data_IF_907102816951
#
_entry.id   IF_907102816951
#
_cell.length_a   1.000
_cell.length_b   1.000
_cell.length_c   1.000
_cell.angle_alpha   90.00
_cell.angle_beta   90.00
_cell.angle_gamma   90.00
#
_symmetry.space_group_name_H-M   'P 1'
#
loop_
_entity.id
_entity.type
_entity.pdbx_description
1 polymer ?
#
# COMPACT_ATOMS: atom_id res chain seq x y z
N UNK A 1 10.00 -17.81 -16.45
CA UNK A 1 9.57 -17.67 -15.43
C UNK A 1 7.82 -18.21 -15.22
N UNK A 2 7.66 -18.82 -14.37
CA UNK A 2 6.16 -19.52 -14.22
C UNK A 2 5.15 -18.47 -13.49
N UNK A 3 3.67 -19.09 -14.23
CA UNK A 3 3.07 -17.73 -13.22
C UNK A 3 3.09 -17.65 -11.47
N UNK A 4 3.73 -18.38 -11.22
CA UNK A 4 4.08 -18.33 -9.30
C UNK A 4 4.80 -17.37 -9.29
N UNK A 5 5.70 -17.54 -10.22
CA UNK A 5 6.96 -16.57 -9.81
C UNK A 5 6.63 -15.48 -10.16
N UNK A 6 6.38 -14.73 -11.27
CA UNK A 6 5.46 -13.56 -11.33
C UNK A 6 4.72 -12.73 -10.42
N UNK A 7 3.68 -14.07 -9.78
CA UNK A 7 2.81 -13.30 -8.74
C UNK A 7 3.41 -13.24 -7.87
N UNK A 8 4.73 -14.22 -7.18
CA UNK A 8 5.41 -13.69 -6.49
C UNK A 8 6.07 -12.36 -6.09
N UNK A 9 6.92 -11.82 -7.10
CA UNK A 9 7.39 -11.03 -7.91
C UNK A 9 6.09 -9.52 -7.51
N UNK A 10 5.10 -9.89 -8.48
CA UNK A 10 4.20 -8.70 -8.13
C UNK A 10 3.33 -8.58 -6.25
N UNK A 11 3.45 -9.48 -5.84
CA UNK A 11 3.36 -9.32 -4.32
C UNK A 11 3.77 -8.81 -3.77
N UNK A 12 5.43 -8.91 -3.94
CA UNK A 12 6.87 -8.65 -2.87
C UNK A 12 7.00 -6.93 -2.71
N UNK A 13 6.63 -6.23 -4.73
CA UNK A 13 7.11 -5.35 -5.24
C UNK A 13 5.72 -4.35 -4.52
N UNK A 14 4.49 -4.99 -4.11
CA UNK A 14 2.99 -4.22 -3.84
C UNK A 14 3.53 -4.12 -2.17
N UNK A 15 4.36 -5.04 -1.37
CA UNK A 15 4.03 -5.15 -0.43
C UNK A 15 5.31 -4.41 0.20
N UNK A 16 6.40 -4.55 -0.74
CA UNK A 16 7.37 -3.15 -0.14
C UNK A 16 7.54 -1.52 -0.47
N UNK A 17 6.57 -1.59 -1.16
CA UNK A 17 5.94 -0.06 -1.72
C UNK A 17 4.99 0.06 -0.93
N UNK A 18 3.70 -0.53 -0.07
CA UNK A 18 3.16 -0.21 0.94
C UNK A 18 3.81 -0.18 2.26
N UNK A 19 4.81 -0.65 2.16
CA UNK A 19 5.86 -0.67 3.51
C UNK A 19 6.59 0.45 3.99
N UNK A 20 6.66 1.09 2.43
CA UNK A 20 7.54 2.91 2.03
C UNK A 20 6.26 3.37 2.52
N UNK A 21 5.16 3.17 2.38
CA UNK A 21 4.62 4.61 2.65
C UNK A 21 3.72 4.71 3.99
N UNK A 22 3.95 3.98 5.18
CA UNK A 22 3.98 3.95 6.49
C UNK A 22 5.24 4.54 6.94
N UNK A 23 5.05 5.97 7.35
CA UNK A 23 5.97 6.37 8.13
C UNK A 23 6.81 6.03 9.77
N UNK A 24 6.36 4.54 10.12
CA UNK A 24 6.07 4.12 11.53
C UNK A 24 6.61 2.85 11.80
N UNK A 25 7.08 2.70 12.46
CA UNK A 25 7.05 0.90 12.39
C UNK A 25 5.40 0.64 12.68
N UNK A 26 5.31 -0.81 11.65
CA UNK A 26 3.93 -1.14 12.13
C UNK A 26 4.01 -2.80 12.56
N UNK A 27 3.02 -3.31 12.83
CA UNK A 27 2.66 -4.83 13.49
C UNK A 27 2.35 -5.70 11.90
N UNK A 28 0.93 -5.37 11.21
CA UNK A 28 0.29 -5.84 10.83
C UNK A 28 -0.09 -4.87 9.54
N UNK A 29 -0.26 -5.17 8.04
CA UNK A 29 -1.14 -4.95 7.18
C UNK A 29 -1.99 -5.43 6.55
N UNK A 30 -3.04 -4.79 6.02
CA UNK A 30 -3.92 -5.54 5.62
C UNK A 30 -4.49 -4.72 4.07
N UNK A 31 -3.80 -5.23 2.96
CA UNK A 31 -4.36 -4.66 1.41
C UNK A 31 -5.30 -5.27 0.92
N UNK A 32 -5.70 -4.69 0.20
CA UNK A 32 -6.72 -5.14 -1.12
C UNK A 32 -6.43 -3.98 -2.29
N UNK A 33 -6.00 -4.54 -3.20
CA UNK A 33 -6.31 -4.06 -4.55
C UNK A 33 -7.03 -4.83 -5.91
N UNK A 34 -7.80 -3.99 -6.33
CA UNK A 34 -8.67 -3.91 -7.71
C UNK A 34 -7.80 -3.49 -8.75
N UNK A 35 -7.90 -4.58 -9.98
CA UNK A 35 -7.14 -3.67 -11.29
C UNK A 35 -8.68 -4.56 -12.06
N UNK A 36 -8.58 -3.70 -13.17
CA UNK A 36 -9.97 -3.77 -14.17
C UNK A 36 -9.33 -3.17 -15.37
N UNK A 37 -9.22 -2.85 -16.14
CA UNK A 37 -9.40 -2.24 -17.65
C UNK A 37 -9.29 -0.59 -17.43
N UNK A 38 -9.86 -0.42 -17.13
CA UNK A 38 -10.13 0.82 -16.67
C UNK A 38 -9.94 1.48 -15.15
N UNK A 39 -9.70 1.01 -14.44
CA UNK A 39 -9.07 1.37 -13.08
C UNK A 39 -8.27 0.77 -12.41
N UNK A 40 -7.53 1.14 -11.20
CA UNK A 40 -7.08 0.36 -10.35
C UNK A 40 -7.21 1.06 -8.93
N UNK A 41 -7.45 0.36 -7.77
CA UNK A 41 -7.78 1.00 -6.62
C UNK A 41 -6.95 -0.09 -5.79
N UNK A 42 -5.89 0.86 -5.08
CA UNK A 42 -4.93 -0.13 -3.49
C UNK A 42 -6.08 0.92 -2.58
N UNK A 43 -6.43 0.01 -1.38
CA UNK A 43 -6.16 0.78 -0.34
C UNK A 43 -5.85 -0.28 0.94
N UNK A 44 -5.21 0.46 2.22
CA UNK A 44 -4.78 -0.81 3.42
C UNK A 44 -5.50 -0.09 4.44
N UNK A 45 -5.25 -1.03 5.30
CA UNK A 45 -5.27 -0.74 6.89
C UNK A 45 -3.91 -1.45 7.63
N UNK A 46 -3.39 -0.87 8.51
CA UNK A 46 -2.21 -1.25 8.79
C UNK A 46 -2.29 -1.13 10.63
N UNK A 47 -2.12 -1.75 11.19
CA UNK A 47 -1.94 -1.63 13.03
C UNK A 47 -0.09 -1.22 13.22
N UNK A 48 -0.26 -0.29 14.19
CA UNK A 48 1.04 -0.25 15.13
C UNK A 48 1.39 -0.92 16.03
N UNK A 49 2.51 -1.13 16.88
CA UNK A 49 2.80 -2.31 17.68
C UNK A 49 2.52 -2.08 19.05
N UNK A 50 1.58 -3.20 19.31
CA UNK A 50 0.81 -2.92 20.61
C UNK A 50 -0.30 -2.75 20.99
N UNK A 51 -1.08 -2.18 19.23
CA UNK A 51 -2.26 -1.79 19.22
C UNK A 51 -2.91 -2.67 18.33
N UNK A 52 -4.22 -3.07 18.39
CA UNK A 52 -5.33 -3.78 17.58
C UNK A 52 -5.94 -2.40 16.76
N UNK A 53 -5.78 -1.27 16.58
CA UNK A 53 -6.16 -0.06 16.30
C UNK A 53 -6.00 -0.15 14.41
N UNK A 54 -6.85 -0.40 13.68
CA UNK A 54 -6.79 -0.50 11.88
C UNK A 54 -6.61 1.15 11.94
N UNK A 55 -5.40 1.57 11.03
CA UNK A 55 -5.06 2.66 10.52
C UNK A 55 -5.78 3.03 9.49
N UNK A 56 -6.53 3.43 8.25
CA UNK A 56 -6.81 3.22 7.53
C UNK A 56 -5.79 4.23 6.29
N UNK A 57 -5.28 4.20 5.43
CA UNK A 57 -3.96 4.51 4.29
C UNK A 57 -3.75 5.71 4.69
N UNK A 58 -5.36 6.58 4.42
CA UNK A 58 -5.21 8.21 3.96
C UNK A 58 -4.64 8.77 5.53
N UNK A 59 -5.16 8.15 6.53
CA UNK A 59 -4.84 8.78 7.74
C UNK A 59 -3.71 9.22 8.44
N UNK A 60 -2.70 8.04 8.08
CA UNK A 60 -0.74 8.88 7.88
C UNK A 60 -0.79 10.41 7.13
N UNK A 61 -1.72 11.07 6.01
CA UNK A 61 -1.44 12.43 6.15
C UNK A 61 -1.70 13.25 7.80
N UNK A 62 -2.69 12.87 8.30
CA UNK A 62 -3.02 13.73 9.21
C UNK A 62 -2.18 12.97 10.40
N UNK A 63 -2.56 11.84 10.46
CA UNK A 63 -1.37 11.74 11.92
C UNK A 63 0.01 11.76 11.94
N UNK A 64 0.53 12.29 10.70
CA UNK A 64 1.83 12.19 10.45
C UNK A 64 2.43 13.65 10.12
N UNK A 65 1.34 14.86 9.86
CA UNK A 65 1.26 15.97 9.15
C UNK A 65 2.31 15.37 8.04
N UNK A 66 2.04 14.43 6.46
CA UNK A 66 2.45 14.24 5.87
C UNK A 66 1.83 15.05 4.76
N UNK A 67 2.60 15.44 3.84
CA UNK A 67 1.85 16.33 2.43
C UNK A 67 1.15 15.35 1.69
N UNK A 68 0.14 15.56 1.46
CA UNK A 68 -1.05 14.79 1.00
C UNK A 68 -0.73 14.80 -0.19
N UNK A 69 0.03 15.42 -0.97
CA UNK A 69 0.26 15.27 -2.97
C UNK A 69 1.23 14.46 -2.92
N UNK A 70 2.44 14.33 -2.08
CA UNK A 70 3.56 13.45 -2.17
C UNK A 70 3.01 12.63 -1.90
N UNK A 71 2.50 12.22 -1.19
CA UNK A 71 1.77 10.53 -0.44
C UNK A 71 0.51 9.81 -1.22
N UNK A 72 -0.28 11.15 -2.29
CA UNK A 72 -1.39 10.29 -3.12
C UNK A 72 -0.21 10.17 -4.20
N UNK A 73 0.77 10.86 -4.91
CA UNK A 73 1.41 10.45 -5.88
C UNK A 73 2.21 9.36 -5.61
N UNK A 74 2.93 8.63 -4.57
CA UNK A 74 3.30 7.02 -3.97
C UNK A 74 1.53 6.02 -4.30
N UNK A 75 0.76 6.47 -3.84
CA UNK A 75 -0.83 5.87 -3.99
C UNK A 75 -0.69 5.39 -5.30
N UNK A 76 -0.71 6.79 -6.63
CA UNK A 76 -0.97 6.52 -7.81
C UNK A 76 0.20 5.69 -8.53
N UNK A 77 1.37 5.95 -8.22
CA UNK A 77 2.61 5.06 -8.13
C UNK A 77 2.26 3.19 -8.14
N UNK A 78 2.11 3.27 -6.82
CA UNK A 78 1.40 1.41 -6.65
C UNK A 78 0.40 1.04 -7.31
N UNK A 79 -0.55 2.16 -7.84
CA UNK A 79 -1.85 1.33 -9.08
C UNK A 79 -1.17 1.44 -10.43
N UNK A 80 -0.35 1.99 -10.42
CA UNK A 80 0.45 1.83 -12.00
C UNK A 80 1.47 0.28 -12.00
N UNK A 81 2.08 0.44 -11.04
CA UNK A 81 2.91 -1.11 -10.51
C UNK A 81 1.92 -2.19 -10.90
N UNK A 82 0.69 -2.21 -10.53
CA UNK A 82 -0.03 -3.61 -10.47
C UNK A 82 -0.51 -3.55 -11.74
N UNK A 83 -0.51 -2.47 -12.81
CA UNK A 83 -1.44 -2.70 -14.45
C UNK A 83 -0.13 -3.26 -14.86
N UNK A 84 1.58 -3.49 -14.62
CA UNK A 84 2.38 -3.57 -15.55
C UNK A 84 3.13 -5.02 -15.73
#
# INVERSE_FOLDING_TARGET
MTFEEKLSEMYNEIANKISSMIPVEWEKVYAMAYIDEECGEVFYNYTEPSSDELFYYTSVIKKYNLLKSSFMDSVYECMINLRN
#
